data_IF_944393555017
#
_entry.id   IF_944393555017
#
_cell.length_a   1.000
_cell.length_b   1.000
_cell.length_c   1.000
_cell.angle_alpha   90.00
_cell.angle_beta   90.00
_cell.angle_gamma   90.00
#
_symmetry.space_group_name_H-M   'P 1'
#
loop_
_entity.id
_entity.type
_entity.pdbx_description
1 polymer ?
#
# COMPACT_ATOMS: atom_id res chain seq x y z
N UNK A 1 -20.22 39.49 -44.52
CA UNK A 1 -20.21 39.10 -43.16
C UNK A 1 -19.14 37.92 -42.99
N UNK A 2 -18.07 38.33 -42.14
CA UNK A 2 -17.47 37.27 -41.94
C UNK A 2 -17.83 36.66 -40.57
N UNK A 3 -17.91 35.18 -40.48
CA UNK A 3 -18.07 34.36 -39.72
C UNK A 3 -17.21 33.76 -38.74
N UNK A 4 -16.71 34.77 -37.70
CA UNK A 4 -15.40 34.05 -36.62
C UNK A 4 -16.22 32.95 -36.19
N UNK A 5 -15.20 31.80 -36.31
CA UNK A 5 -15.70 30.23 -35.80
C UNK A 5 -14.66 29.95 -34.02
N UNK A 6 -15.69 30.66 -32.74
CA UNK A 6 -14.25 30.40 -31.89
C UNK A 6 -13.58 28.87 -31.87
N UNK A 7 -12.09 29.11 -31.86
CA UNK A 7 -11.45 28.15 -31.63
C UNK A 7 -11.74 27.06 -30.22
N UNK A 8 -11.39 25.82 -30.64
CA UNK A 8 -11.41 24.84 -29.36
C UNK A 8 -10.64 25.67 -28.03
N UNK A 9 -11.15 25.24 -26.77
CA UNK A 9 -10.58 25.77 -26.22
C UNK A 9 -9.65 25.17 -25.55
N UNK A 10 -7.96 25.49 -25.70
CA UNK A 10 -6.80 24.84 -25.27
C UNK A 10 -7.37 24.45 -23.83
N UNK A 11 -6.96 23.47 -23.36
CA UNK A 11 -6.87 22.82 -22.33
C UNK A 11 -5.42 23.48 -21.61
N UNK A 12 -6.02 24.27 -20.68
CA UNK A 12 -5.11 24.94 -19.74
C UNK A 12 -3.60 23.34 -19.35
N UNK A 13 -2.21 23.54 -19.75
CA UNK A 13 -1.17 22.73 -19.26
C UNK A 13 -0.93 23.08 -17.77
N UNK A 14 -1.14 23.92 -17.31
CA UNK A 14 -0.94 24.33 -15.89
C UNK A 14 -1.15 23.85 -14.32
N UNK A 15 -2.25 23.05 -14.63
CA UNK A 15 -2.53 22.22 -13.55
C UNK A 15 -1.88 21.05 -13.50
N UNK A 16 -1.01 20.70 -14.43
CA UNK A 16 0.11 19.62 -14.17
C UNK A 16 1.00 19.74 -12.94
N UNK A 17 0.90 20.22 -12.16
CA UNK A 17 2.46 20.12 -11.46
C UNK A 17 2.29 17.96 -10.76
N UNK A 18 3.02 17.63 -11.15
CA UNK A 18 3.35 16.40 -11.01
C UNK A 18 3.99 16.73 -9.79
N UNK A 19 3.93 16.11 -8.56
CA UNK A 19 4.45 16.06 -7.13
C UNK A 19 5.88 16.64 -7.93
N UNK A 20 6.73 17.64 -7.32
CA UNK A 20 8.23 17.67 -7.33
C UNK A 20 8.85 16.79 -7.02
N UNK A 21 10.41 16.65 -7.06
CA UNK A 21 11.33 16.08 -6.60
C UNK A 21 11.17 15.77 -4.84
N UNK A 22 10.59 17.11 -4.40
CA UNK A 22 10.79 16.77 -2.81
C UNK A 22 9.55 15.88 -2.29
N UNK A 23 8.81 15.85 -3.04
CA UNK A 23 7.26 14.78 -2.63
C UNK A 23 8.04 13.18 -2.88
N UNK A 24 8.92 12.93 -4.08
CA UNK A 24 9.46 12.06 -4.16
C UNK A 24 9.99 11.50 -3.09
N UNK A 25 11.10 12.24 -2.30
CA UNK A 25 12.26 12.16 -1.34
C UNK A 25 11.77 12.12 -0.39
N UNK A 26 10.38 13.02 0.12
CA UNK A 26 9.28 13.13 1.34
C UNK A 26 9.24 11.68 1.39
N UNK A 27 8.46 11.02 0.22
CA UNK A 27 7.73 9.09 0.20
C UNK A 27 8.94 8.21 0.72
N UNK A 28 10.45 8.81 0.17
CA UNK A 28 11.20 7.80 0.29
C UNK A 28 11.90 8.04 1.55
N UNK A 29 11.64 8.26 2.30
CA UNK A 29 12.01 8.78 3.96
C UNK A 29 10.92 7.78 4.69
N UNK A 30 9.39 8.42 4.29
CA UNK A 30 8.44 7.70 4.69
C UNK A 30 8.19 6.14 4.39
N UNK A 31 9.17 5.34 3.42
CA UNK A 31 9.19 4.28 3.11
C UNK A 31 10.32 3.41 3.71
N UNK A 32 11.25 4.56 3.85
CA UNK A 32 12.38 3.21 4.64
C UNK A 32 12.03 3.56 6.33
N UNK A 33 11.22 4.62 6.91
CA UNK A 33 10.12 4.80 8.13
C UNK A 33 9.55 3.37 8.22
N UNK A 34 8.80 4.07 7.43
CA UNK A 34 7.66 2.39 7.44
C UNK A 34 8.23 0.64 7.47
N UNK A 35 9.12 0.93 6.51
CA UNK A 35 9.89 -0.45 6.81
C UNK A 35 10.94 -0.90 8.34
N UNK A 36 10.71 0.23 9.28
CA UNK A 36 11.90 -0.05 9.91
C UNK A 36 10.59 0.02 11.28
N UNK A 37 9.52 0.80 11.63
CA UNK A 37 8.69 1.10 12.01
C UNK A 37 7.62 -0.38 11.82
N UNK A 38 7.38 -0.72 10.46
CA UNK A 38 6.71 -1.70 10.31
C UNK A 38 7.54 -3.30 10.92
N UNK A 39 8.41 -3.09 10.65
CA UNK A 39 9.67 -4.82 11.30
C UNK A 39 9.41 -4.95 12.81
N UNK A 40 9.73 -3.09 13.50
CA UNK A 40 9.69 -3.28 14.82
C UNK A 40 8.40 -3.65 15.51
N UNK A 41 7.01 -2.92 14.65
CA UNK A 41 5.77 -3.86 15.03
C UNK A 41 5.53 -4.78 15.00
N UNK A 42 5.94 -5.32 14.27
CA UNK A 42 6.02 -7.26 13.92
C UNK A 42 6.93 -7.94 14.66
N UNK A 43 8.27 -7.56 15.31
CA UNK A 43 8.62 -8.07 16.22
C UNK A 43 8.11 -8.33 17.65
N UNK A 44 7.81 -6.64 18.05
CA UNK A 44 6.79 -6.48 19.32
C UNK A 44 5.41 -7.64 18.85
N UNK A 45 4.79 -7.54 17.79
CA UNK A 45 3.38 -8.85 18.16
C UNK A 45 3.61 -9.82 18.28
N UNK A 46 5.18 -10.08 17.35
CA UNK A 46 5.60 -11.73 18.17
C UNK A 46 5.68 -12.10 19.77
N UNK A 47 6.46 -10.87 20.02
CA UNK A 47 7.55 -11.36 21.36
C UNK A 47 5.85 -11.11 22.39
N UNK A 48 4.65 -10.59 22.24
CA UNK A 48 3.35 -10.39 22.51
C UNK A 48 2.76 -11.80 22.82
N UNK A 49 2.89 -12.77 21.07
CA UNK A 49 2.39 -13.88 20.98
C UNK A 49 3.20 -15.21 21.98
N UNK A 50 4.71 -15.09 21.85
CA UNK A 50 5.44 -15.65 22.30
C UNK A 50 5.52 -15.31 23.62
N UNK A 51 5.40 -14.18 24.64
CA UNK A 51 6.10 -14.36 26.16
C UNK A 51 4.50 -13.73 26.80
N UNK A 52 4.39 -12.96 26.33
CA UNK A 52 2.88 -11.95 27.17
C UNK A 52 1.79 -12.94 27.09
N UNK A 53 1.27 -13.37 26.16
CA UNK A 53 -0.11 -14.14 25.70
C UNK A 53 0.16 -15.82 26.82
N UNK A 54 1.39 -16.21 27.05
CA UNK A 54 1.24 -17.72 27.79
C UNK A 54 1.09 -17.61 29.01
N UNK A 55 1.77 -16.24 29.75
CA UNK A 55 2.23 -15.87 31.50
C UNK A 55 0.59 -14.40 31.60
N UNK A 56 -0.22 -14.64 30.78
CA UNK A 56 -1.54 -13.69 31.15
C UNK A 56 -0.48 -11.98 31.45
N UNK A 57 0.42 -11.79 30.31
CA UNK A 57 1.27 -10.83 30.80
C UNK A 57 1.14 -9.13 30.99
N UNK A 58 1.44 -7.91 31.01
CA UNK A 58 1.01 -6.68 31.43
C UNK A 58 0.70 -6.31 29.76
N UNK A 59 0.97 -7.26 28.51
CA UNK A 59 0.40 -6.79 27.07
C UNK A 59 1.26 -5.70 26.38
N UNK A 60 2.76 -5.22 27.35
CA UNK A 60 3.32 -4.06 26.40
C UNK A 60 3.41 -4.38 25.37
N UNK A 61 3.79 -5.40 25.04
CA UNK A 61 4.51 -5.58 23.34
C UNK A 61 3.26 -5.65 22.59
N UNK A 62 2.13 -6.15 23.29
CA UNK A 62 0.75 -5.58 22.61
C UNK A 62 0.92 -4.12 22.26
N UNK A 63 0.35 -3.37 23.29
CA UNK A 63 0.58 -1.74 22.90
C UNK A 63 1.99 -1.16 22.22
N UNK A 64 2.80 -1.73 22.50
CA UNK A 64 3.76 -1.16 21.77
C UNK A 64 3.55 -1.50 19.94
N UNK A 65 3.12 -2.89 19.59
CA UNK A 65 2.86 -3.28 18.09
C UNK A 65 1.73 -1.78 17.80
N UNK A 66 0.60 -1.94 18.76
CA UNK A 66 -0.22 -0.52 18.20
C UNK A 66 -0.07 0.52 18.25
N UNK A 67 0.62 1.05 18.72
CA UNK A 67 1.65 2.48 18.91
C UNK A 67 2.32 2.24 17.36
N UNK A 68 3.16 1.34 17.14
CA UNK A 68 4.08 1.20 15.43
C UNK A 68 3.03 1.08 14.45
N UNK A 69 1.87 0.53 14.84
CA UNK A 69 0.96 0.05 13.90
C UNK A 69 0.49 1.46 13.53
N UNK A 70 0.23 1.92 14.16
CA UNK A 70 -0.36 3.28 14.12
C UNK A 70 0.26 3.97 12.85
N UNK A 71 1.22 3.90 13.77
CA UNK A 71 2.69 5.11 12.90
C UNK A 71 3.05 4.18 11.46
N UNK A 72 3.05 3.44 11.12
CA UNK A 72 2.97 2.99 9.97
C UNK A 72 1.91 3.45 9.41
N UNK A 73 0.93 3.09 9.56
CA UNK A 73 -0.17 3.47 8.80
C UNK A 73 -0.18 4.83 7.99
N UNK A 74 0.35 5.88 9.06
CA UNK A 74 0.40 7.49 8.60
C UNK A 74 1.39 7.39 7.54
N UNK A 75 2.67 6.80 8.00
CA UNK A 75 4.15 6.39 7.28
C UNK A 75 3.62 6.23 5.66
N UNK A 76 2.89 5.21 5.76
CA UNK A 76 2.51 5.02 4.38
C UNK A 76 1.69 5.42 3.22
N UNK A 77 1.13 6.34 3.92
CA UNK A 77 0.50 7.30 3.11
C UNK A 77 0.90 8.15 2.10
N UNK A 78 2.04 8.87 2.26
CA UNK A 78 2.68 9.49 1.12
C UNK A 78 3.23 8.36 0.42
N UNK A 79 3.27 7.24 0.53
CA UNK A 79 4.33 6.27 -0.05
C UNK A 79 2.91 5.95 -1.70
N UNK A 80 2.00 5.95 -1.00
CA UNK A 80 0.79 5.39 -1.32
C UNK A 80 0.65 6.17 -2.63
N UNK A 81 0.45 7.71 -1.99
CA UNK A 81 0.35 8.61 -3.02
C UNK A 81 1.41 9.25 -4.41
N UNK A 82 2.49 8.73 -3.53
CA UNK A 82 3.57 8.88 -4.49
C UNK A 82 3.53 7.96 -5.89
N UNK A 83 3.07 6.89 -5.30
CA UNK A 83 3.25 5.53 -6.60
C UNK A 83 2.25 5.42 -6.95
N UNK A 84 1.03 6.07 -6.34
CA UNK A 84 -0.36 5.84 -7.32
C UNK A 84 -0.22 7.34 -8.19
N UNK A 85 0.87 8.31 -7.93
CA UNK A 85 0.62 9.04 -8.81
C UNK A 85 1.36 8.55 -10.72
N UNK A 86 1.97 8.19 -10.60
CA UNK A 86 2.63 7.23 -11.50
C UNK A 86 1.86 5.88 -12.08
N UNK A 87 0.67 5.92 -11.48
CA UNK A 87 -0.43 5.42 -12.50
C UNK A 87 -1.08 6.26 -13.38
N UNK A 88 -1.31 5.43 -14.87
CA UNK A 88 -2.73 6.14 -15.72
C UNK A 88 -4.05 6.03 -15.21
N UNK A 89 -4.42 7.37 -15.45
CA UNK A 89 -5.68 8.03 -14.65
C UNK A 89 -6.48 6.31 -15.09
N UNK A 90 -7.99 6.46 -14.10
CA UNK A 90 -8.96 5.39 -14.43
C UNK A 90 -9.28 4.63 -12.72
N UNK A 91 -9.66 3.70 -12.89
CA UNK A 91 -10.37 3.47 -11.45
C UNK A 91 -9.09 3.41 -10.24
N UNK A 92 -8.13 2.45 -10.75
CA UNK A 92 -6.82 2.05 -9.82
C UNK A 92 -6.09 3.84 -8.97
N UNK A 93 -6.37 4.69 -10.25
CA UNK A 93 -5.74 5.62 -9.56
C UNK A 93 -7.10 6.84 -8.93
N UNK A 94 -8.19 6.67 -9.75
CA UNK A 94 -9.70 7.93 -9.19
C UNK A 94 -9.64 7.42 -8.11
N UNK A 95 -10.14 5.67 -7.85
CA UNK A 95 -10.92 5.26 -6.52
C UNK A 95 -10.13 4.42 -5.67
N UNK A 96 -9.05 3.40 -6.25
CA UNK A 96 -8.47 2.55 -5.50
C UNK A 96 -7.18 3.00 -4.29
N UNK A 97 -6.58 4.15 -5.11
CA UNK A 97 -5.89 4.94 -4.65
C UNK A 97 -6.38 5.79 -3.12
N UNK A 98 -7.39 6.46 -3.34
CA UNK A 98 -8.12 6.98 -2.16
C UNK A 98 -8.81 6.25 -1.21
N UNK A 99 -9.18 5.26 -1.36
CA UNK A 99 -9.54 3.80 -0.61
C UNK A 99 -8.19 3.40 0.22
N UNK A 100 -7.28 3.12 -0.42
CA UNK A 100 -5.89 2.69 0.28
C UNK A 100 -5.60 3.56 1.14
N UNK A 101 -5.28 5.08 1.11
CA UNK A 101 -5.08 6.43 1.69
C UNK A 101 -6.16 6.16 3.19
N UNK A 102 -7.57 6.13 2.49
CA UNK A 102 -8.37 6.56 3.66
C UNK A 102 -8.37 5.26 5.18
N UNK A 103 -8.04 4.28 4.05
CA UNK A 103 -7.73 2.61 5.13
C UNK A 103 -6.61 3.15 5.57
N UNK A 104 -5.34 3.65 5.80
CA UNK A 104 -4.39 3.80 6.24
C UNK A 104 -4.75 5.13 7.48
N UNK A 105 -5.61 6.24 7.14
CA UNK A 105 -6.38 7.14 8.26
C UNK A 105 -6.86 6.13 9.39
N UNK A 106 -7.84 5.53 8.56
CA UNK A 106 -8.96 4.19 9.61
C UNK A 106 -7.88 3.53 10.26
N UNK A 107 -6.49 2.78 9.86
CA UNK A 107 -6.00 2.06 10.61
C UNK A 107 -5.43 3.15 11.77
N UNK A 108 -5.34 4.28 10.92
CA UNK A 108 -4.14 5.16 12.26
C UNK A 108 -4.96 5.48 13.66
N UNK A 109 -5.91 5.89 12.83
CA UNK A 109 -6.57 6.16 14.08
C UNK A 109 -7.95 5.19 14.86
N UNK A 110 -7.38 4.23 14.46
CA UNK A 110 -7.73 2.72 15.12
C UNK A 110 -7.10 2.15 16.24
N UNK A 111 -5.65 2.54 15.58
CA UNK A 111 -4.90 2.18 16.72
C UNK A 111 -4.06 2.89 17.45
N UNK A 112 -4.36 4.59 17.58
CA UNK A 112 -4.53 5.66 18.04
C UNK A 112 -5.96 5.05 19.30
N UNK A 113 -7.31 5.12 18.82
CA UNK A 113 -8.14 5.33 19.72
C UNK A 113 -7.92 3.52 20.79
N UNK A 114 -7.07 2.65 20.13
CA UNK A 114 -7.25 1.01 21.10
C UNK A 114 -6.06 1.78 22.06
N UNK A 115 -5.19 2.00 21.79
CA UNK A 115 -3.97 2.80 22.81
C UNK A 115 -4.38 3.39 23.96
N UNK A 116 -5.21 4.58 23.32
CA UNK A 116 -6.25 5.65 24.43
C UNK A 116 -7.26 4.84 25.35
N UNK A 117 -7.41 3.20 25.32
CA UNK A 117 -8.68 2.52 25.75
C UNK A 117 -9.87 3.39 25.15
N UNK A 118 -9.95 3.94 24.02
CA UNK A 118 -11.13 4.36 24.32
C UNK A 118 -12.03 3.48 22.90
N UNK A 119 -11.22 2.53 21.82
CA UNK A 119 -11.91 1.69 21.30
C UNK A 119 -11.78 0.53 21.40
N UNK A 120 -12.47 -0.44 21.76
CA UNK A 120 -12.14 -1.81 22.56
C UNK A 120 -11.52 -2.80 21.18
N UNK A 121 -10.75 -3.58 22.00
CA UNK A 121 -10.01 -4.78 20.54
C UNK A 121 -10.42 -4.78 19.60
N UNK A 122 -11.69 -6.47 19.83
CA UNK A 122 -12.66 -6.10 18.85
C UNK A 122 -12.81 -5.25 17.62
N UNK A 123 -13.64 -4.24 17.93
CA UNK A 123 -13.77 -3.49 16.88
C UNK A 123 -12.52 -2.81 16.14
N UNK A 124 -11.75 -2.34 17.00
CA UNK A 124 -10.20 -2.20 16.74
C UNK A 124 -9.80 -3.27 15.65
N UNK A 125 -9.74 -4.14 15.81
CA UNK A 125 -8.75 -5.23 15.04
C UNK A 125 -9.77 -5.44 13.62
N UNK A 126 -11.76 -5.53 13.75
CA UNK A 126 -12.14 -5.28 12.87
C UNK A 126 -11.91 -4.45 11.51
N UNK A 127 -11.75 -3.23 11.62
CA UNK A 127 -11.06 -1.69 11.36
C UNK A 127 -10.12 -1.89 10.94
N UNK A 128 -8.91 -2.85 11.50
CA UNK A 128 -7.25 -2.63 10.90
C UNK A 128 -7.59 -3.88 9.94
N UNK A 129 -8.48 -4.91 9.94
CA UNK A 129 -8.47 -6.29 9.19
C UNK A 129 -8.99 -5.82 7.97
N UNK A 130 -10.18 -4.58 7.95
CA UNK A 130 -10.74 -4.04 6.56
C UNK A 130 -9.66 -3.62 5.86
N UNK A 131 -8.83 -1.79 6.93
CA UNK A 131 -7.80 -1.45 6.53
C UNK A 131 -6.97 -2.08 5.51
N UNK A 132 -6.92 -3.22 6.01
CA UNK A 132 -5.37 -4.26 5.47
C UNK A 132 -6.08 -4.54 3.96
N UNK A 133 -7.34 -5.20 4.25
CA UNK A 133 -7.63 -6.30 2.94
C UNK A 133 -8.09 -4.63 2.10
N UNK A 134 -8.27 -3.72 2.09
CA UNK A 134 -8.46 -2.64 1.21
C UNK A 134 -6.85 -2.17 0.68
N UNK A 135 -5.68 -2.04 1.36
CA UNK A 135 -4.61 -2.24 1.05
C UNK A 135 -3.93 -3.19 0.22
N UNK A 136 -4.35 -4.17 0.45
CA UNK A 136 -3.89 -5.36 -0.06
C UNK A 136 -4.81 -5.17 -1.73
N UNK A 137 -5.81 -5.20 -1.46
CA UNK A 137 -6.68 -4.74 -3.18
C UNK A 137 -5.67 -3.80 -3.73
N UNK A 138 -5.13 -2.56 -2.82
CA UNK A 138 -4.71 -1.84 -3.65
C UNK A 138 -3.09 -2.06 -4.14
N UNK A 139 -2.45 -2.80 -3.65
CA UNK A 139 -1.13 -3.48 -3.71
C UNK A 139 -0.95 -4.61 -4.90
N UNK A 140 -1.76 -5.59 -4.74
CA UNK A 140 -2.54 -6.37 -6.35
C UNK A 140 -2.68 -5.95 -7.42
N UNK A 141 -3.68 -4.71 -7.51
CA UNK A 141 -4.00 -4.09 -8.65
C UNK A 141 -3.02 -2.91 -9.14
N UNK A 142 -2.34 -2.13 -8.32
CA UNK A 142 -1.49 -1.10 -8.72
C UNK A 142 0.37 -1.44 -9.17
N UNK A 143 0.99 -2.67 -8.50
CA UNK A 143 1.84 -3.35 -8.24
C UNK A 143 1.62 -4.19 -10.06
N UNK A 144 0.51 -4.56 -10.50
CA UNK A 144 0.15 -5.69 -11.56
C UNK A 144 0.32 -4.42 -12.55
N UNK A 145 -0.38 -2.97 -12.85
CA UNK A 145 -0.27 -1.60 -13.75
C UNK A 145 1.32 -1.62 -13.73
N UNK A 146 1.60 -1.23 -12.45
CA UNK A 146 3.18 -0.67 -13.03
C UNK A 146 4.46 -1.47 -13.26
N UNK A 147 3.80 -2.82 -13.47
CA UNK A 147 4.91 -3.88 -13.74
C UNK A 147 4.25 -3.80 -15.48
N UNK A 148 3.99 -3.20 -15.95
CA UNK A 148 3.44 -2.96 -16.95
C UNK A 148 4.67 -1.87 -17.97
N UNK A 149 4.75 -1.01 -17.02
CA UNK A 149 5.83 0.44 -17.07
C UNK A 149 7.32 -0.31 -17.43
N UNK A 150 8.45 -0.23 -18.16
CA UNK A 150 9.31 -0.92 -18.85
C UNK A 150 10.09 -0.45 -17.50
N UNK A 151 10.26 0.98 -17.17
CA UNK A 151 11.04 1.90 -15.97
C UNK A 151 10.91 1.25 -14.77
N UNK A 152 9.85 0.64 -14.69
CA UNK A 152 9.71 0.19 -12.85
C UNK A 152 10.04 -0.91 -12.38
N UNK A 153 10.89 -1.22 -11.20
CA UNK A 153 11.02 -2.48 -10.44
C UNK A 153 10.83 -3.40 -10.34
N UNK A 154 11.25 -4.53 -11.49
CA UNK A 154 10.10 -5.99 -11.22
C UNK A 154 10.07 -6.74 -10.06
N UNK A 155 11.08 -6.66 -9.26
CA UNK A 155 11.18 -7.08 -7.91
C UNK A 155 10.57 -6.92 -7.38
N UNK A 156 10.48 -5.01 -7.13
CA UNK A 156 9.02 -4.45 -6.12
C UNK A 156 8.10 -4.43 -6.62
N UNK A 157 7.41 -4.86 -8.00
CA UNK A 157 5.96 -4.93 -8.62
C UNK A 157 5.95 -6.56 -8.25
N UNK A 158 6.63 -7.23 -8.60
CA UNK A 158 6.18 -8.44 -8.47
C UNK A 158 5.84 -9.00 -6.70
N UNK A 159 6.87 -8.06 -5.95
CA UNK A 159 6.54 -8.41 -3.86
C UNK A 159 5.56 -8.19 -3.76
N UNK A 160 4.98 -7.16 -4.33
CA UNK A 160 3.47 -5.86 -4.27
C UNK A 160 2.75 -6.81 -4.40
N UNK A 161 2.52 -7.33 -5.99
CA UNK A 161 1.57 -8.33 -6.12
C UNK A 161 1.30 -9.38 -5.12
N UNK A 162 2.57 -10.13 -5.28
CA UNK A 162 2.55 -11.37 -3.94
C UNK A 162 1.85 -11.56 -2.89
N UNK A 163 2.37 -10.24 -2.19
CA UNK A 163 1.73 -9.66 -0.69
C UNK A 163 0.15 -9.55 -1.18
N UNK A 164 -0.44 -8.52 -1.79
CA UNK A 164 -1.53 -8.40 -1.93
C UNK A 164 -2.60 -9.84 -2.41
N UNK A 165 -2.17 -10.69 -3.13
CA UNK A 165 -2.82 -11.54 -3.37
C UNK A 165 -2.90 -12.75 -2.48
N UNK A 166 -1.62 -12.85 -1.61
CA UNK A 166 -1.54 -13.97 -0.35
C UNK A 166 -2.31 -13.43 0.49
N UNK A 167 -2.70 -12.05 0.91
CA UNK A 167 -3.13 -11.52 2.17
C UNK A 167 -4.92 -11.83 1.84
N UNK A 168 -5.13 -11.42 0.63
CA UNK A 168 -6.82 -11.50 0.36
C UNK A 168 -7.24 -12.78 0.27
N UNK A 169 -6.08 -13.81 -0.30
CA UNK A 169 -6.72 -15.56 -0.86
C UNK A 169 -6.51 -15.92 0.75
N UNK A 170 -5.66 -15.51 1.86
CA UNK A 170 -5.34 -15.91 3.25
C UNK A 170 -6.42 -15.18 4.14
N UNK A 171 -6.72 -14.17 3.90
CA UNK A 171 -8.05 -13.56 4.48
C UNK A 171 -8.86 -14.21 4.15
N UNK A 172 -9.85 -14.35 2.98
CA UNK A 172 -10.85 -14.88 2.58
C UNK A 172 -11.20 -16.24 3.14
N UNK A 173 -9.70 -17.52 3.02
CA UNK A 173 -10.03 -18.49 3.56
C UNK A 173 -9.98 -18.59 5.13
N UNK A 174 -9.34 -17.48 5.85
CA UNK A 174 -9.55 -17.45 7.58
C UNK A 174 -11.31 -17.28 7.29
N UNK A 175 -11.50 -16.50 6.75
CA UNK A 175 -12.84 -15.55 6.85
C UNK A 175 -13.91 -16.72 6.51
N UNK A 176 -13.61 -17.42 5.43
CA UNK A 176 -14.89 -18.73 5.61
C UNK A 176 -14.80 -20.00 6.36
N UNK A 177 -13.76 -19.71 6.86
CA UNK A 177 -13.28 -20.64 7.84
C UNK A 177 -13.99 -20.35 9.31
N UNK A 178 -14.54 -19.19 9.54
CA UNK A 178 -15.14 -18.51 10.49
C UNK A 178 -16.52 -19.09 10.81
N UNK A 179 -16.96 -19.38 9.08
CA UNK A 179 -18.75 -20.10 9.26
C UNK A 179 -18.81 -21.53 9.63
N UNK A 180 -17.26 -21.97 9.79
CA UNK A 180 -17.15 -23.50 10.76
C UNK A 180 -17.46 -23.55 11.43
N UNK A 181 -18.00 -24.90 12.44
CA UNK A 181 -18.18 -25.06 13.72
C UNK A 181 -17.03 -24.71 14.54
N UNK A 182 -17.18 -24.07 15.74
CA UNK A 182 -16.20 -24.16 16.48
C UNK A 182 -15.58 -25.19 16.97
N UNK A 183 -14.18 -24.99 16.97
CA UNK A 183 -13.39 -26.30 17.49
C UNK A 183 -13.06 -27.73 16.30
N UNK A 184 -13.95 -27.46 15.31
CA UNK A 184 -14.12 -28.17 14.37
C UNK A 184 -12.66 -28.27 13.52
N UNK A 185 -12.06 -29.40 13.12
CA UNK A 185 -11.05 -29.93 11.92
C UNK A 185 -10.87 -28.92 10.56
N UNK A 186 -12.05 -28.93 10.07
CA UNK A 186 -11.79 -27.95 9.22
C UNK A 186 -11.81 -26.62 9.82
N UNK A 187 -12.14 -26.02 10.44
CA UNK A 187 -11.97 -24.29 10.71
C UNK A 187 -10.33 -24.36 11.36
N UNK A 188 -9.66 -25.00 12.07
CA UNK A 188 -8.42 -25.29 12.00
C UNK A 188 -7.95 -25.08 10.59
N UNK A 189 -7.81 -26.32 10.03
CA UNK A 189 -7.08 -26.19 8.66
C UNK A 189 -7.69 -25.04 8.15
N UNK A 190 -8.38 -24.40 7.76
CA UNK A 190 -8.50 -22.77 7.32
C UNK A 190 -7.89 -21.96 7.98
N UNK A 191 -7.81 -21.83 8.93
CA UNK A 191 -6.59 -20.98 10.19
C UNK A 191 -5.50 -21.42 9.62
N UNK A 192 -4.88 -22.42 9.70
CA UNK A 192 -3.72 -22.80 9.17
C UNK A 192 -3.59 -22.82 7.89
N UNK A 193 -4.40 -22.86 6.73
CA UNK A 193 -3.89 -22.87 5.41
C UNK A 193 -4.28 -21.15 4.75
N UNK A 194 -5.21 -20.59 5.37
CA UNK A 194 -4.83 -19.04 5.21
C UNK A 194 -3.86 -18.13 5.71
N UNK A 195 -4.06 -18.35 7.28
CA UNK A 195 -2.89 -18.07 8.22
C UNK A 195 -1.50 -17.62 8.23
N UNK A 196 -0.97 -18.99 7.60
CA UNK A 196 0.15 -18.75 7.01
C UNK A 196 0.84 -17.86 6.50
N UNK A 197 0.07 -18.15 5.03
CA UNK A 197 0.21 -17.44 3.87
C UNK A 197 -0.09 -15.78 4.03
N UNK A 198 -0.80 -15.42 4.91
CA UNK A 198 -1.39 -14.20 5.42
C UNK A 198 -0.38 -13.59 6.31
N UNK A 199 0.18 -14.01 7.46
CA UNK A 199 1.41 -13.68 7.93
C UNK A 199 2.77 -13.96 7.23
N UNK A 200 3.18 -14.84 6.63
CA UNK A 200 4.53 -14.28 5.69
C UNK A 200 4.07 -13.44 5.05
N UNK A 201 2.80 -13.16 3.91
CA UNK A 201 2.37 -11.91 2.99
C UNK A 201 2.89 -10.90 4.24
N UNK A 202 2.24 -10.61 5.40
CA UNK A 202 2.29 -9.51 6.08
C UNK A 202 3.86 -9.12 6.36
N UNK A 203 4.49 -10.37 7.08
CA UNK A 203 6.03 -10.43 7.39
C UNK A 203 7.23 -9.53 6.30
N UNK A 204 6.32 -9.91 4.93
CA UNK A 204 7.07 -9.64 3.74
C UNK A 204 6.76 -7.90 3.32
N UNK A 205 5.89 -7.11 4.03
CA UNK A 205 5.69 -5.75 3.57
C UNK A 205 6.64 -4.72 4.02
N UNK A 206 7.19 -5.03 4.94
CA UNK A 206 8.52 -4.04 5.95
C UNK A 206 9.63 -4.16 4.41
N UNK A 207 9.83 -4.93 3.95
CA UNK A 207 10.73 -5.75 2.55
C UNK A 207 10.25 -4.76 1.36
N UNK A 208 8.89 -5.13 1.30
CA UNK A 208 8.26 -4.02 0.38
C UNK A 208 8.32 -2.38 0.51
N UNK A 209 8.57 -1.85 1.29
CA UNK A 209 8.33 -0.74 1.97
C UNK A 209 9.70 0.16 1.87
N UNK A 210 10.96 -0.81 1.90
CA UNK A 210 11.93 -0.92 1.46
C UNK A 210 12.39 -0.83 0.34
N UNK A 211 12.30 -1.65 -0.65
CA UNK A 211 12.46 -1.13 -1.79
C UNK A 211 11.84 -0.71 -2.49
N UNK A 212 10.74 -0.16 -2.08
CA UNK A 212 10.10 1.18 -2.30
C UNK A 212 11.17 2.17 -2.48
N UNK A 213 11.00 2.12 -0.68
CA UNK A 213 12.13 3.57 -0.72
C UNK A 213 13.63 3.80 -1.52
N UNK A 214 13.96 2.50 -1.94
CA UNK A 214 15.33 2.59 -2.83
C UNK A 214 14.61 3.04 -4.13
N UNK A 215 13.58 2.92 -4.69
CA UNK A 215 13.19 3.30 -6.45
C UNK A 215 13.15 4.56 -5.93
N UNK A 216 12.22 5.76 -5.15
CA UNK A 216 12.08 6.19 -4.80
C UNK A 216 12.53 7.67 -4.59
N UNK A 217 13.88 6.84 -3.63
CA UNK A 217 15.30 7.87 -3.44
C UNK A 217 15.99 8.00 -5.16
N UNK A 218 15.62 6.91 -5.95
CA UNK A 218 16.14 7.54 -7.17
C UNK A 218 15.72 8.85 -8.15
N UNK A 219 16.26 9.37 -8.85
CA UNK A 219 16.05 10.74 -9.59
C UNK A 219 14.95 10.31 -10.57
N UNK A 220 13.38 11.24 -10.97
CA UNK A 220 12.24 10.25 -11.58
C UNK A 220 13.48 10.42 -12.79
N UNK A 221 13.14 9.41 -13.66
CA UNK A 221 13.35 9.20 -15.39
C UNK A 221 12.77 10.61 -16.30
N UNK A 222 14.20 10.98 -17.18
CA UNK A 222 13.95 12.00 -17.85
C UNK A 222 13.11 11.68 -18.64
N UNK A 223 12.03 12.61 -19.01
CA UNK A 223 10.97 12.65 -20.09
C UNK A 223 11.83 12.43 -21.38
N UNK A 224 11.86 11.48 -21.99
CA UNK A 224 12.35 11.46 -23.15
C UNK A 224 11.45 12.52 -24.35
N UNK A 225 11.86 13.42 -24.94
CA UNK A 225 10.57 14.12 -25.45
C UNK A 225 10.33 13.57 -26.38
N UNK A 226 9.21 13.60 -26.09
CA UNK A 226 8.29 13.38 -27.46
C UNK A 226 9.06 13.57 -28.76
N UNK A 227 8.96 12.82 -29.77
CA UNK A 227 9.98 13.00 -30.78
C UNK A 227 9.59 14.28 -31.01
N UNK A 228 10.48 15.11 -31.37
CA UNK A 228 10.49 16.59 -32.09
C UNK A 228 10.73 16.16 -33.30
N UNK A 229 9.99 16.76 -34.13
CA UNK A 229 9.93 16.76 -35.94
C UNK A 229 11.04 16.00 -36.34
N UNK A 230 10.72 14.94 -36.83
CA UNK A 230 12.02 14.73 -37.85
C UNK A 230 11.59 16.02 -39.15
N UNK A 231 12.67 16.26 -39.44
CA UNK A 231 12.72 17.68 -40.49
C UNK A 231 13.01 16.44 -41.60
N UNK A 232 11.79 16.53 -42.13
CA UNK A 232 11.52 16.31 -43.69
C UNK A 232 12.38 15.15 -44.47
N UNK A 233 11.76 13.96 -44.23
CA UNK A 233 12.14 13.10 -45.56
C UNK A 233 11.52 13.92 -46.87
N UNK A 234 11.95 15.00 -47.27
CA UNK A 234 11.49 15.77 -48.61
C UNK A 234 12.62 15.20 -49.39
N UNK A 235 11.77 14.02 -50.55
CA UNK A 235 12.24 14.31 -51.88
C UNK A 235 13.62 13.44 -52.13
N UNK A 236 13.47 12.22 -52.36
CA UNK A 236 14.12 11.59 -53.85
C UNK A 236 13.40 11.11 -54.51
N UNK A 237 13.22 11.67 -56.04
CA UNK A 237 12.50 11.34 -57.06
C UNK A 237 13.58 10.09 -57.74
#
# INVERSE_FOLDING_TARGET
>A
MSTTTPGPAGRDPATGLRAGPLSRRRAATCADAAAGVGTTSGLALGLMFAIEVPTDGPFVFGATNDVLGAAFNLLVIPVYAELGSELPPGRTRDVLLPAAIGAGAVGAASGTLLVARVLPFAPSTALSTAAIAVQAVWMLVSNDRLLRRPDFPRRLGRLGRVIGAAQLLGGAVVGAGLALPRGSLGRRAAFVVGGLPGVAAWALWPAWFYLAARYLDQPAPAEVPAGGDRPGSAGER
#
